data_IF_173427885025
#
_entry.id   IF_173427885025
#
_cell.length_a   1.000
_cell.length_b   1.000
_cell.length_c   1.000
_cell.angle_alpha   90.00
_cell.angle_beta   90.00
_cell.angle_gamma   90.00
#
_symmetry.space_group_name_H-M   'P 1'
#
loop_
_entity.id
_entity.type
_entity.pdbx_description
1 polymer ?
#
# COMPACT_ATOMS: atom_id res chain seq x y z
N UNK A 1 0.71 -7.60 -33.12
CA UNK A 1 2.18 -7.39 -32.18
C UNK A 1 2.48 -6.62 -31.73
N UNK A 2 3.05 -5.95 -32.92
CA UNK A 2 3.46 -4.39 -32.74
C UNK A 2 3.04 -3.37 -31.68
N UNK A 3 1.77 -3.55 -31.61
CA UNK A 3 0.95 -2.51 -31.32
C UNK A 3 0.47 -2.86 -29.30
N UNK A 4 0.90 -4.65 -29.27
CA UNK A 4 1.06 -4.63 -28.11
C UNK A 4 2.11 -4.29 -27.20
N UNK A 5 3.58 -3.49 -27.75
CA UNK A 5 4.98 -3.63 -27.45
C UNK A 5 4.41 -2.32 -27.12
N UNK A 6 3.41 -1.09 -27.14
CA UNK A 6 3.54 0.39 -26.92
C UNK A 6 3.04 0.40 -26.16
N UNK A 7 3.67 1.40 -25.18
CA UNK A 7 3.32 1.98 -23.65
C UNK A 7 1.65 2.34 -23.08
N UNK A 8 1.03 2.51 -24.99
CA UNK A 8 -0.54 2.69 -24.63
C UNK A 8 -1.23 1.35 -24.34
N UNK A 9 -0.97 -0.01 -24.95
CA UNK A 9 -1.37 -1.10 -24.14
C UNK A 9 -1.56 -1.15 -22.54
N UNK A 10 0.03 -1.05 -22.19
CA UNK A 10 -0.01 -1.06 -20.68
C UNK A 10 -1.11 -0.24 -19.94
N UNK A 11 -0.54 0.94 -20.18
CA UNK A 11 -1.96 2.27 -19.28
C UNK A 11 -3.56 1.91 -19.81
N UNK A 12 -3.41 1.39 -21.55
CA UNK A 12 -4.84 0.98 -21.41
C UNK A 12 -5.72 -0.29 -20.72
N UNK A 13 -4.89 -1.15 -20.50
CA UNK A 13 -5.25 -2.30 -20.06
C UNK A 13 -5.11 -1.89 -18.50
N UNK A 14 -4.41 -0.81 -17.81
CA UNK A 14 -4.72 -0.64 -16.50
C UNK A 14 -5.97 -0.04 -16.13
N UNK A 15 -5.86 1.02 -16.90
CA UNK A 15 -7.37 2.20 -17.00
C UNK A 15 -8.87 1.06 -16.99
N UNK A 16 -8.79 0.42 -18.45
CA UNK A 16 -9.97 -0.56 -18.47
C UNK A 16 -10.25 -1.58 -17.33
N UNK A 17 -9.00 -2.09 -16.90
CA UNK A 17 -9.34 -3.13 -15.46
C UNK A 17 -9.75 -2.68 -14.00
N UNK A 18 -9.43 -1.18 -13.98
CA UNK A 18 -9.76 -0.16 -12.98
C UNK A 18 -11.07 0.29 -13.23
N UNK A 19 -11.64 0.55 -14.37
CA UNK A 19 -12.88 1.22 -14.59
C UNK A 19 -13.82 -0.14 -14.20
N UNK A 20 -13.46 -1.41 -14.53
CA UNK A 20 -14.12 -2.39 -14.65
C UNK A 20 -14.39 -2.58 -13.32
N UNK A 21 -13.41 -3.16 -12.27
CA UNK A 21 -13.25 -2.65 -11.06
C UNK A 21 -13.78 -1.64 -10.36
N UNK A 22 -14.35 -0.65 -10.47
CA UNK A 22 -15.19 0.59 -9.83
C UNK A 22 -16.51 0.54 -10.42
N UNK A 23 -16.96 -0.37 -11.37
CA UNK A 23 -17.93 -0.28 -12.09
C UNK A 23 -18.70 -1.57 -10.77
N UNK A 24 -17.82 -2.78 -11.01
CA UNK A 24 -18.23 -3.87 -10.79
C UNK A 24 -18.39 -3.39 -8.61
N UNK A 25 -17.82 -2.90 -7.84
CA UNK A 25 -17.49 -2.62 -6.97
C UNK A 25 -18.71 -1.90 -6.40
N UNK A 26 -19.09 -0.90 -7.18
CA UNK A 26 -20.14 -0.04 -6.80
C UNK A 26 -21.62 -0.73 -7.04
N UNK A 27 -21.24 -1.89 -7.87
CA UNK A 27 -23.27 -2.77 -8.58
C UNK A 27 -22.82 -3.77 -6.96
N UNK A 28 -21.84 -4.28 -6.74
CA UNK A 28 -21.86 -5.53 -5.98
C UNK A 28 -21.80 -4.94 -4.08
N UNK A 29 -22.36 -3.22 -4.23
CA UNK A 29 -22.82 -2.36 -2.65
C UNK A 29 -21.08 -2.45 -1.67
N UNK A 30 -19.76 -2.71 -2.48
CA UNK A 30 -18.89 -2.41 -1.81
C UNK A 30 -18.55 -3.75 -1.32
N UNK A 31 -18.59 -5.15 -2.21
CA UNK A 31 -17.95 -6.16 -1.63
C UNK A 31 -16.60 -6.17 -2.04
N UNK A 32 -16.07 -6.89 -1.36
CA UNK A 32 -14.37 -6.42 -0.89
C UNK A 32 -13.33 -7.44 -1.81
N UNK A 33 -13.91 -7.95 -2.51
CA UNK A 33 -13.26 -9.01 -3.48
C UNK A 33 -13.45 -8.44 -4.87
N UNK A 34 -14.13 -7.08 -4.92
CA UNK A 34 -14.26 -6.53 -5.91
C UNK A 34 -13.59 -4.97 -5.90
N UNK A 35 -12.68 -4.87 -5.03
CA UNK A 35 -12.36 -3.38 -4.51
C UNK A 35 -11.34 -3.46 -5.67
N UNK A 36 -11.13 -1.64 -6.25
CA UNK A 36 -11.14 -1.32 -8.06
C UNK A 36 -9.72 -1.87 -7.90
N UNK A 37 -8.44 -1.70 -7.21
CA UNK A 37 -7.31 -1.71 -6.87
C UNK A 37 -7.19 -3.62 -7.10
N UNK A 38 -7.81 -4.23 -6.22
CA UNK A 38 -7.70 -5.65 -5.70
C UNK A 38 -7.86 -6.11 -7.41
N UNK A 39 -9.25 -5.90 -7.92
CA UNK A 39 -9.90 -6.86 -9.16
C UNK A 39 -8.69 -6.50 -10.49
N UNK A 40 -8.52 -4.94 -10.60
CA UNK A 40 -7.81 -4.88 -11.64
C UNK A 40 -6.04 -5.56 -11.09
N UNK A 41 -5.57 -5.65 -10.12
CA UNK A 41 -4.63 -6.46 -10.28
C UNK A 41 -4.69 -7.95 -10.70
N UNK A 42 -5.35 -8.84 -9.66
CA UNK A 42 -5.99 -10.01 -10.10
C UNK A 42 -6.35 -10.51 -11.50
N UNK A 43 -7.35 -9.59 -11.40
CA UNK A 43 -7.39 -9.78 -13.31
C UNK A 43 -6.48 -9.67 -14.51
N UNK A 44 -6.04 -8.63 -14.30
CA UNK A 44 -4.36 -8.10 -15.07
C UNK A 44 -3.72 -8.98 -15.11
N UNK A 45 -3.63 -10.07 -13.99
CA UNK A 45 -2.48 -11.15 -13.89
C UNK A 45 -2.78 -11.96 -14.58
N UNK A 46 -3.95 -12.44 -13.90
CA UNK A 46 -4.55 -13.86 -15.04
C UNK A 46 -5.08 -13.39 -16.35
N UNK A 47 -5.58 -12.21 -16.96
CA UNK A 47 -5.50 -11.79 -18.08
C UNK A 47 -4.25 -11.98 -18.87
N UNK A 48 -3.06 -11.74 -18.32
CA UNK A 48 -1.80 -11.50 -19.22
C UNK A 48 -0.98 -12.68 -19.36
N UNK A 49 -1.47 -13.43 -18.04
CA UNK A 49 -0.84 -14.87 -18.20
C UNK A 49 -1.62 -15.79 -19.09
N UNK A 50 -3.13 -15.64 -19.52
CA UNK A 50 -3.97 -15.88 -20.80
C UNK A 50 -3.74 -15.68 -21.49
N UNK A 51 -2.74 -14.67 -22.08
CA UNK A 51 -2.44 -13.89 -23.55
C UNK A 51 -1.29 -14.37 -23.29
N UNK A 52 -0.46 -14.75 -22.80
CA UNK A 52 0.89 -15.13 -23.17
C UNK A 52 1.15 -17.08 -23.38
N UNK A 53 0.06 -17.48 -23.10
CA UNK A 53 0.14 -19.05 -23.33
C UNK A 53 -0.66 -19.10 -24.63
N UNK A 54 -2.07 -17.89 -25.06
CA UNK A 54 -2.47 -18.20 -26.42
C UNK A 54 -1.38 -17.40 -27.23
N UNK A 55 -0.51 -16.87 -27.00
CA UNK A 55 0.72 -16.33 -27.92
C UNK A 55 1.53 -17.28 -28.06
N UNK A 56 1.98 -18.25 -27.41
CA UNK A 56 2.93 -19.36 -27.25
C UNK A 56 4.25 -18.80 -26.47
N UNK A 57 3.93 -17.51 -25.82
CA UNK A 57 5.03 -16.86 -25.31
C UNK A 57 5.38 -16.93 -23.46
N UNK A 58 6.51 -16.94 -23.15
CA UNK A 58 6.36 -17.22 -22.02
C UNK A 58 6.17 -15.71 -21.02
N UNK A 59 5.03 -16.12 -19.75
CA UNK A 59 4.65 -15.05 -18.94
C UNK A 59 5.62 -13.48 -18.70
N UNK A 60 6.85 -14.27 -18.34
CA UNK A 60 7.54 -13.11 -17.96
C UNK A 60 7.78 -11.85 -19.23
N UNK A 61 8.41 -12.67 -20.07
CA UNK A 61 8.82 -12.16 -21.74
C UNK A 61 7.22 -11.12 -21.81
N UNK A 62 6.54 -11.99 -22.04
CA UNK A 62 4.82 -11.08 -22.28
C UNK A 62 5.04 -9.73 -21.21
N UNK A 63 4.78 -9.74 -19.91
CA UNK A 63 5.09 -9.11 -19.09
C UNK A 63 6.56 -8.08 -19.45
N UNK A 64 7.01 -8.24 -20.07
CA UNK A 64 8.04 -7.37 -19.91
C UNK A 64 8.46 -6.55 -21.17
N UNK A 65 8.10 -7.31 -22.35
CA UNK A 65 7.75 -6.79 -23.77
C UNK A 65 6.15 -5.69 -23.89
N UNK A 66 4.72 -6.18 -23.49
CA UNK A 66 3.96 -5.87 -23.73
C UNK A 66 3.19 -4.87 -22.51
N UNK A 67 3.05 -5.53 -21.94
CA UNK A 67 2.46 -4.45 -20.25
C UNK A 67 3.57 -3.67 -19.35
N UNK A 68 4.60 -3.93 -19.62
CA UNK A 68 5.61 -3.07 -18.92
C UNK A 68 5.77 -1.68 -19.23
N UNK A 69 6.72 -1.39 -20.43
CA UNK A 69 6.42 -0.06 -20.93
C UNK A 69 5.24 1.05 -20.59
N UNK A 70 4.19 0.42 -20.28
CA UNK A 70 2.71 1.32 -20.39
C UNK A 70 2.58 1.24 -18.70
N UNK A 71 3.05 0.42 -18.15
CA UNK A 71 2.81 0.09 -16.33
C UNK A 71 3.98 0.97 -15.58
N UNK A 72 5.26 1.39 -16.27
CA UNK A 72 6.32 2.24 -15.76
C UNK A 72 6.10 3.65 -16.02
N UNK A 73 5.44 3.71 -17.46
CA UNK A 73 4.66 5.37 -17.35
C UNK A 73 3.87 5.67 -16.09
N UNK A 74 2.98 4.57 -16.09
CA UNK A 74 1.61 4.97 -14.78
C UNK A 74 2.46 5.32 -13.32
N UNK A 75 3.65 4.09 -13.34
CA UNK A 75 4.45 4.21 -11.83
C UNK A 75 5.30 5.77 -12.24
N UNK A 76 4.91 6.40 -13.05
CA UNK A 76 6.08 7.64 -13.06
C UNK A 76 5.33 8.68 -12.39
N UNK A 77 3.93 8.70 -12.45
CA UNK A 77 3.15 9.68 -11.89
C UNK A 77 3.06 9.58 -10.24
N UNK A 78 3.87 8.06 -9.91
CA UNK A 78 3.86 8.01 -8.31
C UNK A 78 4.34 9.08 -7.41
N UNK A 79 5.64 9.50 -7.98
CA UNK A 79 5.92 10.97 -7.05
C UNK A 79 5.02 11.64 -6.93
N UNK A 80 4.73 12.59 -8.18
CA UNK A 80 3.58 13.86 -8.49
C UNK A 80 2.72 13.30 -7.05
N UNK A 81 2.10 12.27 -7.48
CA UNK A 81 0.96 11.88 -6.58
C UNK A 81 0.97 11.79 -4.91
N UNK A 82 2.34 11.40 -4.79
CA UNK A 82 3.04 11.56 -3.45
C UNK A 82 3.21 12.81 -2.88
N UNK A 83 3.65 13.81 -3.75
CA UNK A 83 3.80 15.05 -3.53
C UNK A 83 2.47 15.94 -3.64
N UNK A 84 1.49 15.45 -4.00
CA UNK A 84 0.22 15.98 -4.02
C UNK A 84 -0.34 15.94 -2.34
N UNK A 85 -0.25 14.59 -1.55
CA UNK A 85 -0.39 14.79 -0.02
C UNK A 85 -0.07 16.10 0.61
N UNK A 86 1.08 16.88 0.49
CA UNK A 86 1.21 18.28 0.96
C UNK A 86 0.16 18.98 0.70
N UNK A 87 -0.88 18.99 -0.20
CA UNK A 87 -2.23 19.87 -0.27
C UNK A 87 -2.71 19.65 1.05
N UNK A 88 -3.52 18.58 1.49
CA UNK A 88 -4.13 18.57 2.93
C UNK A 88 -3.36 18.88 3.97
N UNK A 89 -1.97 18.02 3.58
CA UNK A 89 -1.25 18.48 5.11
C UNK A 89 -0.96 20.26 5.19
N UNK A 90 -0.71 20.97 4.15
CA UNK A 90 -1.01 22.19 4.17
C UNK A 90 -1.97 23.09 4.66
N UNK A 91 -2.99 22.72 4.51
CA UNK A 91 -4.80 22.97 5.00
C UNK A 91 -4.90 22.85 6.09
N UNK A 92 -4.47 21.83 6.57
CA UNK A 92 -4.51 21.41 8.31
C UNK A 92 -3.57 21.79 9.08
N UNK A 93 -2.58 22.69 8.92
CA UNK A 93 -1.25 22.56 8.82
C UNK A 93 -1.62 23.40 10.72
N UNK A 94 -2.79 24.03 11.18
CA UNK A 94 -2.53 24.72 12.15
C UNK A 94 -2.86 23.41 13.23
N UNK A 95 -3.68 22.45 13.06
CA UNK A 95 -3.51 20.89 13.81
C UNK A 95 -2.70 20.08 13.92
N UNK A 96 -1.84 20.46 12.85
CA UNK A 96 -0.47 19.66 12.78
C UNK A 96 0.17 19.90 13.50
N UNK A 97 0.31 21.51 13.51
CA UNK A 97 1.33 21.95 14.44
C UNK A 97 0.65 22.14 16.27
N UNK A 98 -0.45 22.27 16.57
CA UNK A 98 -1.52 21.98 17.59
C UNK A 98 -0.72 20.25 18.15
N UNK A 99 -0.97 19.56 17.43
CA UNK A 99 -0.45 18.43 18.16
C UNK A 99 0.33 17.51 17.75
N UNK A 100 1.18 18.39 17.37
CA UNK A 100 2.45 17.04 16.37
C UNK A 100 3.48 16.81 17.46
N UNK A 101 3.76 16.39 18.78
CA UNK A 101 3.97 15.54 19.31
C UNK A 101 3.26 14.16 19.53
N UNK A 102 2.12 14.59 19.35
CA UNK A 102 0.78 13.17 19.81
C UNK A 102 0.89 12.08 18.37
N UNK A 103 1.04 13.34 17.50
CA UNK A 103 1.02 12.42 15.97
C UNK A 103 1.80 11.97 15.90
N UNK A 104 3.28 12.28 16.20
CA UNK A 104 4.42 12.04 15.89
C UNK A 104 4.84 10.57 16.78
N UNK A 105 4.90 10.86 17.97
CA UNK A 105 5.09 9.93 18.90
C UNK A 105 3.66 8.63 18.89
N UNK A 106 2.68 8.69 18.94
CA UNK A 106 1.78 7.45 18.28
C UNK A 106 1.91 6.99 17.10
N UNK A 107 2.43 7.99 16.03
CA UNK A 107 3.29 7.15 14.94
C UNK A 107 3.99 6.15 14.71
N UNK A 108 5.47 7.17 15.76
CA UNK A 108 6.41 6.10 16.18
C UNK A 108 5.88 4.67 17.38
N UNK A 109 5.88 4.93 17.98
CA UNK A 109 4.80 4.21 19.39
C UNK A 109 4.22 2.94 18.68
N UNK A 110 3.19 2.98 17.82
CA UNK A 110 2.03 2.26 16.84
C UNK A 110 3.19 1.19 15.92
N UNK A 111 4.34 1.92 15.16
CA UNK A 111 5.42 1.32 14.30
C UNK A 111 5.92 0.51 15.33
N UNK A 112 6.95 0.96 16.34
CA UNK A 112 7.48 -0.10 17.38
C UNK A 112 6.63 -1.43 17.62
N UNK A 113 5.48 -1.24 18.12
CA UNK A 113 4.45 -2.01 18.56
C UNK A 113 4.33 -3.00 17.16
N UNK A 114 3.71 -2.71 15.85
CA UNK A 114 3.72 -3.26 14.75
C UNK A 114 5.11 -4.13 14.25
N UNK A 115 5.85 -3.97 14.41
CA UNK A 115 7.23 -4.90 13.71
C UNK A 115 7.10 -5.58 15.20
N UNK A 116 6.47 -5.53 16.53
CA UNK A 116 7.31 -6.19 17.18
C UNK A 116 6.26 -7.53 17.45
N UNK A 117 4.84 -7.44 16.21
CA UNK A 117 3.68 -7.88 16.30
C UNK A 117 3.90 -9.12 15.07
N UNK A 118 4.39 -8.18 14.07
CA UNK A 118 5.12 -8.84 13.06
C UNK A 118 6.30 -9.90 13.33
N UNK A 119 6.90 -9.38 14.13
CA UNK A 119 7.82 -10.74 14.35
C UNK A 119 7.28 -11.86 14.88
N UNK A 120 6.48 -11.08 16.20
CA UNK A 120 6.15 -12.64 16.64
C UNK A 120 5.07 -13.65 16.53
N UNK A 121 3.92 -12.83 15.52
CA UNK A 121 3.38 -13.31 14.20
C UNK A 121 4.27 -14.49 13.28
N UNK A 122 4.70 -13.60 12.71
CA UNK A 122 5.59 -14.49 11.25
C UNK A 122 6.46 -15.74 12.37
N UNK A 123 6.95 -15.74 13.14
CA UNK A 123 7.56 -16.69 13.94
C UNK A 123 6.57 -17.55 14.41
N UNK A 124 5.50 -17.29 15.25
CA UNK A 124 4.57 -18.72 15.56
C UNK A 124 3.95 -19.00 14.55
N UNK A 125 3.76 -18.06 12.98
CA UNK A 125 3.36 -19.05 11.89
C UNK A 125 4.35 -19.80 11.45
N UNK A 126 5.79 -19.83 11.67
CA UNK A 126 6.95 -20.81 11.03
C UNK A 126 7.52 -20.02 9.88
N UNK A 127 7.25 -18.39 9.63
CA UNK A 127 8.03 -17.77 8.63
C UNK A 127 9.63 -18.41 8.91
N UNK A 128 10.47 -18.60 7.56
CA UNK A 128 11.43 -18.19 7.82
C UNK A 128 11.86 -16.53 7.79
N UNK A 129 13.52 -16.92 8.35
CA UNK A 129 14.32 -15.30 8.76
C UNK A 129 13.97 -14.12 7.00
N UNK A 130 13.98 -15.05 6.02
CA UNK A 130 13.45 -14.40 4.83
C UNK A 130 12.32 -13.44 4.53
N UNK A 131 11.42 -14.70 5.14
CA UNK A 131 9.92 -14.33 4.92
C UNK A 131 9.44 -13.31 5.92
N UNK A 132 10.44 -13.08 7.37
CA UNK A 132 10.28 -12.42 8.50
C UNK A 132 10.81 -10.91 7.53
N UNK A 133 11.55 -10.99 7.19
CA UNK A 133 12.06 -9.44 6.88
C UNK A 133 11.38 -9.34 5.79
N UNK A 134 10.62 -10.10 4.51
CA UNK A 134 9.54 -9.34 3.62
C UNK A 134 8.72 -8.80 4.40
N UNK A 135 8.14 -9.34 5.37
CA UNK A 135 6.82 -8.89 6.26
C UNK A 135 7.11 -7.55 6.96
N UNK A 136 8.45 -7.12 7.64
CA UNK A 136 9.06 -5.94 8.39
C UNK A 136 8.60 -4.90 7.47
N UNK A 137 8.43 -4.41 6.32
CA UNK A 137 8.28 -2.88 5.67
C UNK A 137 6.73 -2.73 5.29
N UNK A 138 5.72 -4.06 5.23
CA UNK A 138 4.54 -3.84 4.92
C UNK A 138 3.95 -2.49 5.17
N UNK A 139 4.18 -1.91 6.64
CA UNK A 139 3.16 -0.51 6.92
C UNK A 139 3.74 0.59 6.13
N UNK A 140 4.88 0.42 5.33
CA UNK A 140 5.03 1.84 3.88
C UNK A 140 4.50 1.59 2.81
N UNK A 141 4.50 2.35 2.03
CA UNK A 141 4.13 2.20 1.23
C UNK A 141 4.99 1.46 -0.10
N UNK A 142 4.52 0.46 -1.33
CA UNK A 142 5.31 -0.22 -2.00
C UNK A 142 6.48 0.65 -2.28
N UNK A 143 6.36 1.40 -2.83
CA UNK A 143 7.65 2.15 -3.40
C UNK A 143 8.72 2.49 -2.15
N UNK A 144 8.72 2.54 -0.97
CA UNK A 144 9.37 2.46 -0.20
C UNK A 144 10.58 1.20 0.87
N UNK A 145 8.61 0.51 0.44
CA UNK A 145 9.20 -0.85 1.53
C UNK A 145 9.87 -2.12 0.33
N UNK A 146 9.82 -1.77 -0.85
CA UNK A 146 10.96 -2.84 -2.04
C UNK A 146 12.09 -2.91 -1.78
N UNK A 147 12.78 -1.51 -1.68
CA UNK A 147 13.99 -1.14 -1.47
C UNK A 147 14.62 -1.60 -0.35
N UNK A 148 13.73 -1.15 0.82
CA UNK A 148 13.99 -1.50 2.32
C UNK A 148 14.22 -3.59 2.65
N UNK A 149 13.01 -3.67 1.96
CA UNK A 149 13.28 -5.39 1.74
C UNK A 149 14.68 -5.76 1.42
N UNK A 150 14.71 -5.42 0.21
CA UNK A 150 15.91 -6.09 -0.97
C UNK A 150 17.04 -5.42 0.75
N UNK A 151 17.35 -4.80 0.67
CA UNK A 151 18.72 -4.02 1.97
C UNK A 151 18.40 -5.33 3.25
N UNK A 152 17.32 -5.76 3.18
CA UNK A 152 17.41 -6.32 4.71
C UNK A 152 17.37 -7.97 4.37
N UNK A 153 17.74 -8.29 3.01
CA UNK A 153 17.46 -9.77 2.53
C UNK A 153 16.37 -10.35 2.32
N UNK A 154 14.85 -9.41 2.61
CA UNK A 154 13.75 -10.38 2.41
C UNK A 154 13.35 -10.08 0.46
N UNK A 155 12.44 -10.88 0.68
CA UNK A 155 11.79 -11.46 -0.90
C UNK A 155 10.76 -10.27 -1.09
N UNK A 156 10.87 -9.18 -2.19
CA UNK A 156 10.32 -8.17 -2.18
C UNK A 156 8.94 -8.56 -2.99
N UNK A 157 9.12 -9.45 -3.94
CA UNK A 157 7.36 -10.21 -3.73
C UNK A 157 6.88 -10.32 -3.05
N UNK A 158 7.28 -11.09 -2.16
CA UNK A 158 6.51 -10.78 -0.88
C UNK A 158 5.78 -10.03 -0.17
N UNK A 159 6.59 -8.99 -0.01
CA UNK A 159 6.52 -7.59 0.40
C UNK A 159 5.66 -6.47 0.22
N UNK A 160 5.92 -6.82 -1.52
CA UNK A 160 4.77 -6.59 -2.73
C UNK A 160 3.13 -6.67 -2.20
N UNK A 161 3.06 -7.94 -2.28
CA UNK A 161 1.76 -8.77 -1.88
C UNK A 161 1.20 -8.48 -0.61
N UNK A 162 1.77 -7.90 0.73
CA UNK A 162 1.77 -7.74 1.95
C UNK A 162 1.30 -6.04 1.72
N UNK A 163 1.93 -5.30 1.38
CA UNK A 163 1.34 -4.31 1.22
C UNK A 163 0.13 -4.22 0.61
N UNK A 164 0.18 -5.02 -0.41
CA UNK A 164 -1.59 -4.35 -1.56
C UNK A 164 -2.46 -5.60 -0.59
N UNK A 165 -2.30 -6.37 0.30
CA UNK A 165 -3.14 -7.14 1.20
C UNK A 165 -3.63 -6.33 2.14
N UNK A 166 -2.91 -5.50 2.59
CA UNK A 166 -2.58 -4.42 3.62
C UNK A 166 -3.97 -3.37 3.68
N UNK A 167 -3.78 -2.81 2.24
CA UNK A 167 -4.45 -1.74 2.08
C UNK A 167 -5.89 -2.18 1.43
N UNK A 168 -5.95 -3.56 0.76
CA UNK A 168 -7.49 -3.64 0.36
C UNK A 168 -7.79 -4.27 2.00
N UNK A 169 -7.46 -4.69 2.62
CA UNK A 169 -8.16 -5.05 3.95
C UNK A 169 -8.65 -4.01 4.82
N UNK A 170 -7.59 -2.89 4.74
CA UNK A 170 -7.90 -1.76 5.23
C UNK A 170 -8.93 -1.05 4.46
N UNK A 171 -9.03 -0.99 3.25
CA UNK A 171 -10.77 -0.66 2.65
C UNK A 171 -11.68 -1.15 2.82
N UNK A 172 -11.64 -2.51 2.68
CA UNK A 172 -12.81 -3.82 3.15
C UNK A 172 -12.77 -3.36 4.32
N UNK A 173 -12.35 -3.67 5.74
CA UNK A 173 -12.51 -3.46 6.76
C UNK A 173 -12.84 -2.03 7.50
N UNK A 174 -12.16 -0.84 6.72
CA UNK A 174 -11.81 0.39 7.49
C UNK A 174 -12.58 0.40 8.58
N UNK A 175 -13.89 1.05 7.80
CA UNK A 175 -15.50 1.43 8.92
C UNK A 175 -15.31 0.62 10.31
N UNK A 176 -15.13 -0.92 10.11
CA UNK A 176 -15.74 -1.67 11.48
C UNK A 176 -14.38 -1.64 12.53
N UNK A 177 -12.90 -1.48 11.44
CA UNK A 177 -11.66 -1.08 12.64
C UNK A 177 -11.89 0.12 13.46
N UNK A 178 -12.38 1.44 12.68
CA UNK A 178 -12.75 2.48 13.23
C UNK A 178 -13.55 2.34 14.47
N UNK A 179 -14.77 1.37 14.01
CA UNK A 179 -15.50 1.46 15.13
C UNK A 179 -15.39 0.83 16.02
N UNK A 180 -14.48 -0.41 16.14
CA UNK A 180 -13.76 -1.50 16.95
C UNK A 180 -12.86 -1.22 17.80
N UNK A 181 -12.21 -0.40 17.43
CA UNK A 181 -11.14 0.62 18.20
C UNK A 181 -11.54 1.58 18.45
N UNK A 182 -13.00 2.01 18.45
CA UNK A 182 -13.61 3.69 19.42
C UNK A 182 -13.21 4.26 18.58
N UNK A 183 -12.59 4.12 17.80
CA UNK A 183 -12.04 5.55 16.87
C UNK A 183 -12.97 6.84 15.76
N UNK A 184 -14.65 6.38 16.73
CA UNK A 184 -15.33 7.32 15.93
C UNK A 184 -15.26 8.86 16.20
N UNK A 185 -14.50 8.80 17.59
CA UNK A 185 -14.78 10.15 18.17
C UNK A 185 -13.50 10.62 18.32
N UNK A 186 -12.58 9.64 17.56
CA UNK A 186 -11.21 10.39 17.38
C UNK A 186 -10.95 11.17 15.54
N UNK A 187 -11.00 11.97 14.95
CA UNK A 187 -10.87 11.95 13.98
C UNK A 187 -9.35 12.02 13.60
N UNK A 188 -8.72 12.44 14.12
CA UNK A 188 -7.29 12.51 14.42
C UNK A 188 -6.57 11.09 14.27
N UNK A 189 -6.90 10.33 15.41
CA UNK A 189 -7.08 8.80 15.35
C UNK A 189 -7.25 8.14 13.90
N UNK A 190 -8.59 8.20 13.93
CA UNK A 190 -9.09 7.43 12.91
C UNK A 190 -8.17 7.51 11.85
N UNK A 191 -7.97 9.02 11.12
CA UNK A 191 -7.34 9.33 10.02
C UNK A 191 -5.62 8.71 10.74
N UNK A 192 -4.80 8.87 11.00
CA UNK A 192 -3.36 7.82 11.67
C UNK A 192 -3.38 6.68 11.24
N UNK A 193 -4.42 6.13 11.82
CA UNK A 193 -4.90 4.62 12.08
C UNK A 193 -4.93 4.22 10.42
N UNK A 194 -5.66 4.60 9.73
CA UNK A 194 -5.82 4.06 8.09
C UNK A 194 -5.32 4.45 7.52
N UNK A 195 -4.56 5.65 8.04
CA UNK A 195 -3.09 6.09 6.69
C UNK A 195 -1.72 5.13 6.82
N UNK A 196 -1.63 5.23 8.72
CA UNK A 196 -0.46 4.06 8.66
C UNK A 196 -0.44 2.30 8.37
N UNK A 197 -1.84 2.23 9.02
CA UNK A 197 -2.20 0.39 8.49
C UNK A 197 -2.72 0.06 6.83
N UNK A 198 -3.24 1.31 5.86
CA UNK A 198 -3.50 1.28 4.45
C UNK A 198 -2.89 1.79 3.45
N UNK A 199 -1.63 1.98 4.03
CA UNK A 199 -1.29 3.59 2.51
C UNK A 199 -1.88 4.44 2.64
N UNK A 200 -1.46 4.69 0.73
CA UNK A 200 -2.05 5.81 -0.15
C UNK A 200 -4.13 5.27 0.01
N UNK A 201 -3.87 3.99 -0.07
CA UNK A 201 -5.45 3.60 -0.38
C UNK A 201 -6.11 3.44 1.28
N UNK A 202 -5.26 3.53 2.35
CA UNK A 202 -6.39 4.07 3.67
C UNK A 202 -6.35 5.73 3.95
N UNK A 203 -5.34 6.38 3.21
CA UNK A 203 -5.57 7.72 3.10
C UNK A 203 -6.72 8.46 2.45
N UNK A 204 -7.09 7.60 1.00
CA UNK A 204 -8.09 8.11 0.53
C UNK A 204 -9.28 7.43 0.95
N UNK A 205 -9.75 6.58 1.73
CA UNK A 205 -10.48 5.82 2.47
C UNK A 205 -10.92 6.90 3.64
N UNK A 206 -9.48 7.08 3.93
CA UNK A 206 -9.51 7.98 5.57
C UNK A 206 -10.61 9.72 4.92
N UNK A 207 -9.97 10.04 3.52
CA UNK A 207 -10.90 11.39 3.11
C UNK A 207 -12.22 10.99 2.62
N UNK A 208 -13.04 9.95 2.46
CA UNK A 208 -14.36 10.01 2.09
C UNK A 208 -14.86 9.66 3.95
N UNK A 209 -14.45 9.78 4.85
CA UNK A 209 -14.68 9.65 6.36
C UNK A 209 -14.71 11.38 6.48
N UNK A 210 -13.64 12.08 6.01
CA UNK A 210 -13.86 13.54 6.25
C UNK A 210 -12.94 14.32 6.37
N UNK A 211 -12.60 15.31 5.82
CA UNK A 211 -11.38 16.00 5.41
C UNK A 211 -10.28 16.22 6.43
N UNK A 212 -10.55 16.07 7.84
CA UNK A 212 -9.66 16.17 8.79
C UNK A 212 -8.92 15.05 8.85
N UNK A 213 -9.68 13.55 8.93
CA UNK A 213 -9.58 12.10 8.43
C UNK A 213 -8.13 12.23 7.56
N UNK A 214 -9.14 12.43 6.03
CA UNK A 214 -8.10 12.30 5.31
C UNK A 214 -6.42 12.88 5.40
N UNK A 215 -6.56 14.01 5.67
CA UNK A 215 -4.98 14.41 6.37
C UNK A 215 -4.49 14.53 7.03
N UNK A 216 -4.90 13.77 8.18
CA UNK A 216 -4.18 12.87 9.55
C UNK A 216 -3.72 11.67 8.45
N UNK A 217 -4.18 10.81 7.90
CA UNK A 217 -3.84 9.74 6.78
C UNK A 217 -2.72 10.20 6.52
N UNK A 218 -2.69 11.44 5.33
CA UNK A 218 -1.71 12.12 4.95
C UNK A 218 -0.73 11.97 5.45
N UNK A 219 -0.49 12.38 7.00
CA UNK A 219 0.51 12.88 7.49
C UNK A 219 1.29 11.57 7.98
N UNK A 220 0.21 10.66 7.88
CA UNK A 220 0.80 9.49 8.69
C UNK A 220 1.46 8.54 7.82
N UNK A 221 0.95 8.78 6.19
CA UNK A 221 1.78 8.11 5.10
C UNK A 221 2.90 8.59 5.01
N UNK A 222 3.32 10.00 4.97
CA UNK A 222 4.83 10.64 4.74
C UNK A 222 5.43 10.06 6.02
N UNK A 223 4.93 10.37 7.43
CA UNK A 223 5.61 9.98 8.22
C UNK A 223 6.17 8.71 8.92
N UNK A 224 5.61 7.69 8.26
CA UNK A 224 5.71 6.06 8.45
C UNK A 224 6.58 5.95 7.52
N UNK A 225 6.45 6.34 6.11
CA UNK A 225 7.66 6.34 5.40
C UNK A 225 9.26 6.48 5.71
N UNK A 226 9.22 7.32 6.06
CA UNK A 226 10.37 8.41 6.80
C UNK A 226 10.77 7.35 7.91
N UNK A 227 9.67 6.91 8.80
CA UNK A 227 9.98 6.12 9.92
C UNK A 227 10.61 4.37 9.92
N UNK A 228 9.80 4.22 8.93
CA UNK A 228 10.13 2.78 8.19
C UNK A 228 11.29 2.82 7.81
N UNK A 229 12.10 3.38 6.90
CA UNK A 229 13.62 3.98 6.43
C UNK A 229 14.42 3.84 7.35
N UNK A 230 14.03 4.55 8.64
CA UNK A 230 15.08 4.73 9.60
C UNK A 230 15.47 3.38 10.66
N UNK A 231 13.93 3.02 11.05
CA UNK A 231 13.79 1.99 12.04
C UNK A 231 14.02 0.70 11.37
N UNK A 232 13.37 0.37 10.42
CA UNK A 232 13.05 -1.19 10.11
C UNK A 232 14.81 -1.81 9.83
N UNK A 233 15.81 -1.08 9.32
CA UNK A 233 17.03 -1.47 9.19
C UNK A 233 17.91 -2.08 10.38
N UNK A 234 17.93 -0.71 11.69
CA UNK A 234 18.04 -0.99 13.13
C UNK A 234 17.40 -2.41 13.40
N UNK A 235 16.26 -2.09 13.48
CA UNK A 235 15.40 -3.15 14.49
C UNK A 235 16.09 -4.66 13.66
N UNK A 236 15.95 -4.67 12.25
CA UNK A 236 16.26 -5.82 11.51
C UNK A 236 17.64 -6.34 12.46
N UNK A 237 18.79 -5.94 12.55
CA UNK A 237 20.35 -5.86 12.76
C UNK A 237 19.67 -6.54 14.47
N UNK A 238 18.86 -6.01 15.15
CA UNK A 238 18.63 -6.24 16.77
C UNK A 238 17.69 -7.49 16.95
N UNK A 239 17.27 -8.08 15.73
CA UNK A 239 16.72 -8.91 15.89
C UNK A 239 16.83 -10.30 15.41
N UNK A 240 18.48 -10.28 14.78
CA UNK A 240 19.10 -10.81 14.13
C UNK A 240 18.92 -11.54 12.85
N UNK A 241 18.41 -10.57 11.78
CA UNK A 241 18.10 -10.96 10.62
C UNK A 241 19.27 -10.04 9.87
N UNK A 242 20.00 -9.60 10.01
CA UNK A 242 21.18 -9.28 9.51
C UNK A 242 22.49 -9.52 9.81
#
# INVERSE_FOLDING_TARGET
MELLKTPIFGICFSLILYTIGQHLFKKSKGFFLLQPLFFAIVSGIVILWLMSKGLGTDVKTFYTQAYKPGGDLIFWFLNPATIAFAVPLYKKNDVVKKYWVEILSSLVIGMIVSLILIVAISKMVGLSQVGIASMLPQAATTAIALPITAAIGGNTAVTAMACILNAVIIYALGKKLVSFFHLNDSKIGAGLGLGTSGHTVGAAFALELGELQGAMAAIAVVVIGLVVDLVIPIFSHLIGLL
#
